data_IF_203805289465
#
_entry.id   IF_203805289465
#
_cell.length_a   1.000
_cell.length_b   1.000
_cell.length_c   1.000
_cell.angle_alpha   90.00
_cell.angle_beta   90.00
_cell.angle_gamma   90.00
#
_symmetry.space_group_name_H-M   'P 1'
#
loop_
_entity.id
_entity.type
_entity.pdbx_description
1 polymer ?
#
# COMPACT_ATOMS: atom_id res chain seq x y z
N UNK A 1 11.73 29.39 -32.45
CA UNK A 1 11.76 28.96 -30.92
C UNK A 1 12.16 27.56 -30.75
N UNK A 2 13.18 27.80 -29.96
CA UNK A 2 13.62 26.19 -29.17
C UNK A 2 14.12 24.61 -30.30
N UNK A 3 15.48 24.90 -30.24
CA UNK A 3 16.60 24.38 -29.94
C UNK A 3 16.54 22.64 -29.57
N UNK A 4 16.82 21.74 -30.29
CA UNK A 4 17.36 20.68 -29.92
C UNK A 4 18.97 20.57 -30.30
N UNK A 5 19.62 20.65 -29.18
CA UNK A 5 21.03 20.07 -29.22
C UNK A 5 21.21 18.83 -28.87
N UNK A 6 21.52 18.06 -29.77
CA UNK A 6 22.33 16.65 -29.46
C UNK A 6 23.67 16.69 -30.15
N UNK A 7 24.48 17.28 -29.17
CA UNK A 7 25.84 16.66 -29.99
C UNK A 7 26.08 15.60 -28.99
N UNK A 8 26.55 14.89 -29.68
CA UNK A 8 28.04 14.03 -29.79
C UNK A 8 28.20 13.65 -28.73
N UNK A 9 28.20 12.01 -28.41
CA UNK A 9 30.02 11.72 -29.12
C UNK A 9 29.54 10.02 -29.09
N UNK A 10 30.20 10.07 -30.22
CA UNK A 10 30.74 8.93 -30.64
C UNK A 10 32.53 8.08 -30.24
N UNK A 11 32.40 6.75 -29.70
CA UNK A 11 33.12 5.70 -30.06
C UNK A 11 35.02 5.86 -29.83
N UNK A 12 35.24 5.71 -28.22
CA UNK A 12 36.44 4.98 -28.49
C UNK A 12 36.63 3.84 -27.26
N UNK A 13 36.50 2.42 -27.79
CA UNK A 13 37.41 1.41 -27.56
C UNK A 13 38.35 1.87 -26.78
N UNK A 14 38.63 0.38 -26.24
CA UNK A 14 38.80 -0.58 -25.27
C UNK A 14 40.51 -0.09 -25.51
N UNK A 15 41.29 0.48 -24.85
CA UNK A 15 42.57 0.61 -24.43
C UNK A 15 42.84 -0.19 -23.17
N UNK A 16 43.93 -1.30 -23.14
CA UNK A 16 44.25 -2.30 -21.61
C UNK A 16 45.85 -1.96 -21.42
N UNK A 17 45.98 -0.53 -21.53
CA UNK A 17 47.32 0.14 -20.86
C UNK A 17 47.07 1.18 -20.04
N UNK A 18 46.73 1.34 -18.89
CA UNK A 18 46.67 2.82 -18.56
C UNK A 18 46.87 2.42 -16.80
N UNK A 19 47.84 2.80 -16.60
CA UNK A 19 49.29 2.09 -15.62
C UNK A 19 48.33 2.66 -13.83
N UNK A 20 49.26 2.20 -13.03
CA UNK A 20 48.84 2.36 -12.06
C UNK A 20 49.14 4.29 -11.74
N UNK A 21 48.23 4.36 -10.66
CA UNK A 21 48.11 5.31 -9.77
C UNK A 21 48.75 5.22 -7.90
N UNK A 22 49.53 4.79 -7.16
CA UNK A 22 49.87 4.94 -5.92
C UNK A 22 49.16 5.94 -5.29
N UNK A 23 48.41 5.81 -4.50
CA UNK A 23 47.81 6.59 -3.38
C UNK A 23 48.37 5.61 -2.33
N UNK A 24 49.54 6.76 -1.49
CA UNK A 24 49.98 6.46 -0.49
C UNK A 24 49.26 6.83 0.62
N UNK A 25 48.85 6.07 1.95
CA UNK A 25 48.33 6.95 3.26
C UNK A 25 47.76 5.78 3.66
N UNK A 26 48.01 5.31 4.98
CA UNK A 26 49.13 4.57 6.04
C UNK A 26 48.49 3.57 6.60
N UNK A 27 48.71 2.41 6.62
CA UNK A 27 48.60 0.79 7.11
C UNK A 27 48.53 1.06 8.17
N UNK A 28 47.49 1.22 9.57
CA UNK A 28 47.31 1.29 10.88
C UNK A 28 47.71 -0.29 11.43
N UNK A 29 49.14 -0.19 11.48
CA UNK A 29 49.66 -1.69 12.63
C UNK A 29 48.35 -2.59 13.31
N UNK A 30 48.23 -3.81 13.53
CA UNK A 30 48.01 -4.71 14.65
C UNK A 30 48.92 -5.06 15.07
N UNK A 31 48.89 -4.32 16.31
CA UNK A 31 49.85 -4.59 17.28
C UNK A 31 49.90 -3.52 18.59
N UNK A 32 48.64 -3.76 19.26
CA UNK A 32 49.42 -2.89 21.16
C UNK A 32 47.94 -3.85 21.82
N UNK A 33 48.04 -4.94 22.17
CA UNK A 33 47.97 -5.72 23.39
C UNK A 33 48.44 -5.53 24.34
N UNK A 34 47.79 -4.43 25.31
CA UNK A 34 47.83 -4.05 26.85
C UNK A 34 46.84 -4.93 27.17
N UNK A 35 46.62 -6.07 28.39
CA UNK A 35 46.08 -7.13 28.77
C UNK A 35 45.79 -6.57 30.53
N UNK A 36 44.58 -5.35 30.29
CA UNK A 36 44.65 -5.24 32.12
C UNK A 36 43.26 -6.35 32.97
N UNK A 37 44.24 -7.28 33.57
CA UNK A 37 43.14 -7.82 34.51
C UNK A 37 42.59 -7.21 35.15
N UNK A 38 41.24 -6.92 35.27
CA UNK A 38 40.71 -6.42 36.60
C UNK A 38 39.37 -7.76 36.49
N UNK A 39 39.81 -8.16 37.30
CA UNK A 39 38.54 -9.01 38.33
C UNK A 39 37.37 -8.32 38.94
N UNK A 40 35.88 -8.81 38.17
CA UNK A 40 35.00 -8.66 38.14
C UNK A 40 34.01 -9.72 38.16
N UNK A 41 33.96 -10.53 39.43
CA UNK A 41 32.63 -11.71 39.58
C UNK A 41 31.71 -10.62 40.70
N UNK A 42 31.12 -9.74 39.68
CA UNK A 42 30.19 -8.85 40.23
C UNK A 42 28.69 -9.25 40.03
N UNK A 43 28.27 -10.64 40.90
CA UNK A 43 26.67 -11.33 40.40
C UNK A 43 26.18 -10.25 41.16
N UNK A 44 25.79 -9.50 40.24
CA UNK A 44 24.22 -8.61 40.29
C UNK A 44 23.10 -9.67 41.31
N UNK A 45 22.81 -8.83 42.36
CA UNK A 45 21.81 -9.28 43.50
C UNK A 45 20.51 -9.19 42.84
N UNK A 46 19.85 -10.09 42.54
CA UNK A 46 18.56 -9.90 41.86
C UNK A 46 17.88 -9.28 43.28
N UNK A 47 16.94 -7.97 43.22
CA UNK A 47 15.81 -7.91 44.12
C UNK A 47 14.76 -8.44 43.69
N UNK A 48 14.93 -9.39 45.06
CA UNK A 48 13.40 -10.04 45.10
C UNK A 48 12.18 -8.96 44.73
N UNK A 49 11.48 -8.82 44.29
CA UNK A 49 10.25 -8.07 44.79
C UNK A 49 9.23 -8.72 45.42
N UNK A 50 8.87 -8.44 46.81
CA UNK A 50 7.67 -9.07 47.39
C UNK A 50 6.61 -9.10 46.31
N UNK A 51 5.49 -10.04 46.91
CA UNK A 51 4.45 -10.77 46.30
C UNK A 51 3.71 -9.33 46.58
N UNK A 52 3.28 -8.67 47.78
CA UNK A 52 2.39 -7.61 47.33
C UNK A 52 2.81 -6.32 46.83
N UNK A 53 4.26 -6.37 46.28
CA UNK A 53 4.47 -5.42 45.23
C UNK A 53 4.22 -5.80 43.93
N UNK A 54 4.59 -7.02 43.54
CA UNK A 54 3.98 -7.48 42.68
C UNK A 54 2.47 -7.69 42.50
N UNK A 55 1.67 -8.11 43.06
CA UNK A 55 0.28 -7.56 43.04
C UNK A 55 -0.58 -6.23 43.33
N UNK A 56 0.79 -5.44 43.76
CA UNK A 56 0.21 -3.59 43.29
C UNK A 56 0.91 -3.35 42.17
N UNK A 57 1.85 -3.75 41.80
CA UNK A 57 2.31 -3.60 39.89
C UNK A 57 1.02 -4.40 38.73
N UNK A 58 0.71 -5.38 39.39
CA UNK A 58 -0.34 -5.91 38.38
C UNK A 58 -1.53 -5.69 38.13
N UNK A 59 -1.84 -4.90 39.42
CA UNK A 59 -3.16 -4.85 39.62
C UNK A 59 -3.30 -2.76 38.54
N UNK A 60 -2.40 -2.40 37.68
CA UNK A 60 -2.08 -1.89 36.77
C UNK A 60 -1.98 -2.19 35.88
N UNK A 61 -2.32 -3.36 35.36
CA UNK A 61 -2.20 -3.84 33.87
C UNK A 61 -3.64 -4.53 33.97
N UNK A 62 -4.85 -4.27 34.34
CA UNK A 62 -6.26 -4.78 34.04
C UNK A 62 -6.16 -3.54 32.84
N UNK A 63 -5.75 -4.59 31.87
CA UNK A 63 -6.63 -4.71 30.32
C UNK A 63 -7.75 -4.15 30.19
N UNK A 64 -8.69 -2.92 30.21
CA UNK A 64 -10.14 -3.36 30.16
C UNK A 64 -10.54 -3.87 28.78
N UNK A 65 -11.13 -5.01 29.03
CA UNK A 65 -11.87 -5.67 27.92
C UNK A 65 -12.93 -5.35 27.38
N UNK A 66 -13.48 -3.69 27.95
CA UNK A 66 -14.37 -3.43 27.27
C UNK A 66 -13.97 -1.72 26.20
N UNK A 67 -12.68 -1.78 26.44
CA UNK A 67 -12.38 -0.96 25.07
C UNK A 67 -11.66 -1.73 24.79
N UNK A 68 -12.27 -2.31 23.14
CA UNK A 68 -11.62 -3.01 22.05
C UNK A 68 -10.74 -1.60 21.61
N UNK A 69 -9.72 -1.15 21.58
CA UNK A 69 -9.04 -0.11 20.80
C UNK A 69 -10.46 0.23 19.62
N UNK A 70 -10.74 0.86 19.38
CA UNK A 70 -11.06 1.30 18.08
C UNK A 70 -10.19 1.64 17.26
N UNK A 71 -10.32 0.07 15.68
CA UNK A 71 -9.49 0.09 14.62
C UNK A 71 -9.44 1.58 14.26
N UNK A 72 -8.57 2.79 14.13
CA UNK A 72 -7.92 3.72 13.65
C UNK A 72 -8.69 3.28 11.94
N UNK A 73 -9.93 4.36 11.90
CA UNK A 73 -10.51 4.64 10.77
C UNK A 73 -9.33 5.22 9.53
N UNK A 74 -9.10 4.77 8.64
CA UNK A 74 -7.92 4.89 7.60
C UNK A 74 -8.55 6.11 6.95
N UNK A 75 -7.87 7.63 6.68
CA UNK A 75 -8.51 8.36 6.02
C UNK A 75 -8.97 8.03 4.69
N UNK A 76 -10.33 8.70 3.97
CA UNK A 76 -10.70 8.21 3.16
C UNK A 76 -10.22 8.76 1.86
N UNK A 77 -9.17 9.41 1.29
CA UNK A 77 -8.40 9.90 0.75
C UNK A 77 -7.14 9.17 0.18
N UNK A 78 -7.29 8.32 1.31
CA UNK A 78 -5.18 7.61 1.88
C UNK A 78 -6.10 6.12 0.96
N UNK A 79 -7.29 5.90 1.65
CA UNK A 79 -7.75 4.93 0.89
C UNK A 79 -7.82 4.49 -0.21
N UNK A 80 -8.22 5.80 -0.98
CA UNK A 80 -9.06 5.92 -2.81
C UNK A 80 -7.28 5.70 -3.49
N UNK A 81 -6.57 6.43 -2.71
CA UNK A 81 -4.92 6.73 -3.70
C UNK A 81 -4.47 5.41 -3.20
N UNK A 82 -4.60 4.06 -2.53
CA UNK A 82 -3.79 3.23 -2.37
C UNK A 82 -4.75 2.29 -3.37
N UNK A 83 -5.91 2.24 -3.42
CA UNK A 83 -6.55 1.36 -4.11
C UNK A 83 -6.15 2.08 -6.00
N UNK A 84 -5.96 3.44 -6.09
CA UNK A 84 -5.90 3.69 -7.10
C UNK A 84 -4.23 3.36 -8.02
N UNK A 85 -3.65 3.14 -7.06
CA UNK A 85 -2.34 2.50 -6.75
C UNK A 85 -2.06 1.30 -7.09
N UNK A 86 -3.04 0.13 -6.65
CA UNK A 86 -2.99 -1.14 -6.58
C UNK A 86 -3.75 -0.80 -7.77
N UNK A 87 -4.50 -1.19 -8.47
CA UNK A 87 -4.95 -0.71 -9.63
C UNK A 87 -3.78 -0.46 -11.01
N UNK A 88 -3.28 0.37 -10.73
CA UNK A 88 -2.16 0.61 -11.66
C UNK A 88 -0.73 -0.65 -11.68
N UNK A 89 -0.63 -1.05 -10.57
CA UNK A 89 0.40 -2.17 -10.31
C UNK A 89 -0.17 -3.15 -11.46
N UNK A 90 -1.29 -3.53 -10.76
CA UNK A 90 -2.04 -4.77 -11.73
C UNK A 90 -2.22 -4.40 -13.06
N UNK A 91 -2.35 -3.39 -13.49
CA UNK A 91 -2.32 -2.81 -15.46
C UNK A 91 -1.37 -3.29 -16.22
N UNK A 92 -0.50 -3.62 -15.47
CA UNK A 92 0.34 -4.54 -16.64
C UNK A 92 0.39 -5.60 -16.66
N UNK A 93 -0.34 -6.36 -15.53
CA UNK A 93 -0.59 -7.94 -16.34
C UNK A 93 -2.03 -8.17 -16.94
N UNK A 94 -2.95 -7.08 -16.61
CA UNK A 94 -4.14 -7.16 -17.30
C UNK A 94 -3.71 -6.96 -19.15
N UNK A 95 -2.75 -5.87 -19.53
CA UNK A 95 -2.20 -5.68 -20.50
C UNK A 95 -1.39 -6.86 -21.15
N UNK A 96 -0.93 -7.44 -20.06
CA UNK A 96 0.01 -8.67 -20.68
C UNK A 96 -1.00 -9.84 -21.31
N UNK A 97 -2.45 -9.95 -20.58
CA UNK A 97 -3.34 -10.83 -20.64
C UNK A 97 -4.05 -10.23 -22.03
N UNK A 98 -4.28 -8.67 -22.32
CA UNK A 98 -5.01 -8.21 -22.99
C UNK A 98 -4.08 -8.59 -24.35
N UNK A 99 -2.83 -8.64 -24.62
CA UNK A 99 -2.45 -9.05 -25.87
C UNK A 99 -1.87 -10.45 -26.15
N UNK A 100 -1.99 -10.87 -25.33
CA UNK A 100 -2.46 -12.52 -25.22
C UNK A 100 -3.24 -12.53 -25.78
N UNK A 101 -4.68 -12.15 -25.52
CA UNK A 101 -6.14 -13.09 -26.09
C UNK A 101 -6.34 -12.08 -27.50
N UNK A 102 -5.67 -11.06 -27.68
CA UNK A 102 -6.19 -10.19 -29.03
C UNK A 102 -5.08 -10.46 -29.99
N UNK A 103 -3.73 -11.40 -29.70
CA UNK A 103 -2.62 -11.50 -30.53
C UNK A 103 -3.55 -12.35 -31.68
N UNK A 104 -4.46 -13.35 -31.92
CA UNK A 104 -4.83 -13.78 -32.72
C UNK A 104 -5.79 -12.94 -33.68
N UNK A 105 -6.46 -12.24 -33.06
CA UNK A 105 -7.72 -11.11 -33.81
C UNK A 105 -6.49 -10.20 -34.79
N UNK A 106 -5.58 -9.72 -34.21
CA UNK A 106 -4.54 -8.77 -35.19
C UNK A 106 -4.07 -10.26 -36.76
N UNK A 107 -3.64 -10.99 -36.08
CA UNK A 107 -3.06 -12.13 -37.10
C UNK A 107 -4.54 -12.77 -38.38
N UNK A 108 -5.55 -12.68 -38.03
CA UNK A 108 -6.86 -12.88 -38.55
C UNK A 108 -7.16 -11.48 -39.53
N UNK A 109 -7.09 -10.49 -38.99
CA UNK A 109 -6.72 -9.13 -39.78
C UNK A 109 -5.78 -8.83 -40.68
N UNK A 110 -4.71 -9.40 -39.83
CA UNK A 110 -4.03 -9.23 -41.35
C UNK A 110 -3.82 -9.95 -42.26
N UNK A 111 -4.16 -11.23 -42.67
CA UNK A 111 -4.56 -11.92 -43.18
C UNK A 111 -6.01 -11.72 -43.91
N UNK A 112 -6.78 -9.94 -44.05
CA UNK A 112 -7.66 -9.98 -44.48
C UNK A 112 -9.28 -11.25 -44.23
N UNK A 113 -9.11 -11.25 -42.81
CA UNK A 113 -9.98 -12.60 -42.71
C UNK A 113 -11.43 -12.16 -42.00
N UNK A 114 -10.86 -10.72 -41.20
CA UNK A 114 -12.12 -10.04 -40.53
C UNK A 114 -11.72 -8.60 -40.60
N UNK A 115 -13.19 -7.94 -40.80
CA UNK A 115 -13.21 -6.46 -40.97
C UNK A 115 -12.64 -5.39 -39.62
N UNK A 116 -12.34 -3.91 -40.24
CA UNK A 116 -12.05 -3.51 -39.50
C UNK A 116 -13.10 -3.02 -38.17
N UNK A 117 -13.83 -3.16 -37.97
CA UNK A 117 -15.58 -2.80 -37.42
C UNK A 117 -15.24 -4.29 -36.25
N UNK A 118 -14.73 -5.95 -36.68
CA UNK A 118 -14.89 -7.34 -36.17
C UNK A 118 -13.67 -6.99 -35.53
N UNK A 119 -12.65 -6.25 -35.61
CA UNK A 119 -11.16 -6.30 -35.32
C UNK A 119 -11.16 -4.70 -33.59
N UNK A 120 -12.03 -4.17 -33.95
CA UNK A 120 -12.84 -3.07 -32.87
C UNK A 120 -13.44 -4.00 -31.63
N UNK A 121 -14.44 -4.67 -32.28
CA UNK A 121 -15.46 -5.81 -31.57
C UNK A 121 -14.13 -6.49 -30.54
N UNK A 122 -13.70 -7.17 -31.22
CA UNK A 122 -12.62 -8.49 -30.31
C UNK A 122 -11.58 -7.65 -29.41
N UNK A 123 -11.40 -6.52 -30.06
CA UNK A 123 -10.34 -5.40 -29.27
C UNK A 123 -11.11 -5.19 -27.54
N UNK A 124 -12.05 -4.63 -28.26
CA UNK A 124 -13.26 -4.32 -26.77
C UNK A 124 -13.39 -5.79 -25.95
N UNK A 125 -13.65 -6.98 -26.91
CA UNK A 125 -14.36 -7.93 -25.70
C UNK A 125 -12.90 -8.43 -24.86
N UNK A 126 -12.10 -8.94 -25.84
CA UNK A 126 -10.61 -9.00 -25.42
C UNK A 126 -9.88 -8.44 -24.05
N UNK A 127 -10.27 -6.79 -23.72
CA UNK A 127 -10.03 -5.84 -23.03
C UNK A 127 -11.36 -6.36 -21.65
N UNK A 128 -12.26 -6.32 -21.88
CA UNK A 128 -13.24 -6.76 -20.91
C UNK A 128 -12.75 -8.20 -20.20
N UNK A 129 -12.43 -9.14 -20.59
CA UNK A 129 -11.26 -10.67 -20.46
C UNK A 129 -10.79 -10.09 -19.76
N UNK A 130 -9.77 -9.60 -20.24
CA UNK A 130 -8.25 -9.52 -19.48
C UNK A 130 -8.75 -8.72 -17.93
N UNK A 131 -9.78 -7.53 -17.82
CA UNK A 131 -9.78 -7.26 -16.87
C UNK A 131 -10.45 -8.18 -15.69
N UNK A 132 -11.63 -9.12 -16.67
CA UNK A 132 -12.07 -9.69 -15.62
C UNK A 132 -11.18 -11.38 -14.74
N UNK A 133 -10.31 -12.10 -16.03
CA UNK A 133 -9.39 -12.71 -15.53
C UNK A 133 -8.17 -11.99 -14.81
N UNK A 134 -8.08 -11.21 -13.87
CA UNK A 134 -7.69 -10.34 -12.96
C UNK A 134 -8.01 -10.65 -11.74
N UNK A 135 -8.06 -11.97 -10.72
CA UNK A 135 -9.04 -12.49 -9.41
C UNK A 135 -8.21 -11.08 -8.51
N UNK A 136 -6.89 -10.69 -8.04
CA UNK A 136 -6.42 -9.66 -7.49
C UNK A 136 -7.52 -8.41 -7.68
N UNK A 137 -7.18 -7.61 -8.99
CA UNK A 137 -8.19 -6.71 -9.14
C UNK A 137 -9.74 -6.67 -8.67
N UNK A 138 -10.38 -8.01 -9.53
CA UNK A 138 -11.66 -7.99 -9.02
C UNK A 138 -12.43 -7.91 -7.78
N UNK A 139 -11.46 -8.45 -6.58
CA UNK A 139 -11.88 -8.59 -5.26
C UNK A 139 -11.49 -7.34 -4.83
N UNK A 140 -10.47 -6.31 -5.26
CA UNK A 140 -10.48 -5.08 -4.75
C UNK A 140 -11.11 -4.41 -5.20
N UNK A 141 -11.97 -4.36 -6.52
CA UNK A 141 -12.90 -3.43 -7.02
C UNK A 141 -14.26 -3.98 -6.03
N UNK A 142 -14.57 -4.74 -5.44
CA UNK A 142 -15.53 -5.55 -5.06
C UNK A 142 -15.84 -5.14 -3.73
N UNK A 143 -14.46 -5.30 -3.05
CA UNK A 143 -14.08 -4.99 -1.63
C UNK A 143 -14.41 -3.39 -1.81
N UNK A 144 -13.95 -2.28 -2.46
CA UNK A 144 -14.15 -0.86 -2.83
C UNK A 144 -15.10 -0.61 -3.18
N UNK A 145 -16.28 -1.15 -3.87
CA UNK A 145 -17.70 -0.85 -4.11
C UNK A 145 -18.27 -1.08 -2.69
N UNK A 146 -18.40 -2.59 -1.72
CA UNK A 146 -19.12 -2.46 -0.69
C UNK A 146 -18.51 -1.12 0.04
N UNK A 147 -17.28 -0.78 1.00
CA UNK A 147 -16.99 0.16 1.77
C UNK A 147 -17.61 1.29 0.63
N UNK A 148 -17.65 2.09 -0.53
CA UNK A 148 -18.52 2.64 -1.08
C UNK A 148 -19.82 2.88 -0.38
N UNK A 149 -20.53 1.94 -0.71
CA UNK A 149 -21.99 1.37 -0.34
C UNK A 149 -22.02 1.61 0.93
N UNK A 150 -21.27 0.96 1.81
CA UNK A 150 -21.27 1.28 3.37
C UNK A 150 -21.47 2.68 3.41
N UNK A 151 -20.69 3.34 3.16
CA UNK A 151 -20.48 4.93 3.35
C UNK A 151 -21.51 5.70 3.01
N UNK A 152 -22.04 5.31 1.49
CA UNK A 152 -23.36 5.91 1.75
C UNK A 152 -24.30 5.58 2.67
N UNK A 153 -25.00 3.74 3.13
CA UNK A 153 -25.38 3.93 3.76
C UNK A 153 -25.87 4.28 5.56
N UNK A 154 -24.60 4.94 5.43
CA UNK A 154 -23.54 5.56 7.31
C UNK A 154 -24.18 7.12 6.99
N UNK A 155 -24.18 7.57 5.88
CA UNK A 155 -24.36 9.02 5.59
C UNK A 155 -26.14 8.93 5.36
N UNK A 156 -26.61 7.57 5.01
CA UNK A 156 -28.14 7.92 4.87
C UNK A 156 -28.87 7.87 6.30
N UNK A 157 -28.10 7.11 6.68
CA UNK A 157 -28.56 6.62 8.74
C UNK A 157 -28.45 8.03 9.40
N UNK A 158 -27.51 8.61 9.18
CA UNK A 158 -26.91 9.61 9.98
C UNK A 158 -28.45 10.61 9.45
N UNK A 159 -28.62 10.68 8.19
CA UNK A 159 -29.57 11.58 7.82
C UNK A 159 -30.97 11.59 8.39
N UNK A 160 -31.12 9.99 8.37
CA UNK A 160 -32.71 9.56 8.77
C UNK A 160 -32.55 10.07 10.64
N UNK A 161 -31.30 9.83 11.60
CA UNK A 161 -31.64 10.04 12.69
C UNK A 161 -31.97 11.76 12.98
N UNK A 162 -30.93 12.61 12.27
CA UNK A 162 -31.45 13.94 12.33
C UNK A 162 -32.75 14.24 12.28
N UNK A 163 -33.69 14.04 11.17
CA UNK A 163 -34.61 13.74 11.28
C UNK A 163 -35.54 13.11 12.19
N UNK A 164 -35.45 12.00 12.54
CA UNK A 164 -36.32 11.29 13.16
C UNK A 164 -35.97 12.52 14.85
N UNK A 165 -35.01 12.87 15.37
CA UNK A 165 -34.81 13.78 15.91
C UNK A 165 -35.49 15.15 16.37
N UNK A 166 -35.28 15.68 15.16
CA UNK A 166 -36.32 16.99 14.75
C UNK A 166 -37.54 16.38 15.23
N UNK A 167 -38.20 15.83 14.60
CA UNK A 167 -40.06 15.20 14.95
C UNK A 167 -39.75 14.88 16.06
N UNK A 168 -39.22 14.35 17.00
CA UNK A 168 -39.30 13.99 18.30
C UNK A 168 -39.36 15.68 19.44
N UNK A 169 -38.18 16.39 18.65
CA UNK A 169 -38.50 17.56 19.40
C UNK A 169 -39.61 18.62 19.02
N UNK A 170 -39.77 18.20 17.25
CA UNK A 170 -41.30 18.74 17.00
C UNK A 170 -42.61 18.10 18.32
N UNK A 171 -42.97 16.87 18.41
CA UNK A 171 -43.89 16.48 19.75
C UNK A 171 -43.31 16.74 20.90
N UNK A 172 -42.92 16.78 21.21
CA UNK A 172 -42.03 17.05 22.80
C UNK A 172 -42.45 18.92 22.99
N UNK A 173 -42.52 19.76 22.02
CA UNK A 173 -42.93 21.07 22.30
C UNK A 173 -44.11 20.81 22.11
N UNK A 174 -44.54 20.12 21.82
CA UNK A 174 -46.24 20.13 21.93
C UNK A 174 -46.80 19.84 22.59
N UNK A 175 -46.46 18.54 23.71
CA UNK A 175 -46.66 17.57 24.93
C UNK A 175 -46.72 18.91 26.08
N UNK A 176 -45.53 19.71 25.70
CA UNK A 176 -44.95 21.26 27.11
C UNK A 176 -45.88 22.00 26.73
N UNK A 177 -46.80 22.32 25.72
CA UNK A 177 -47.83 23.42 25.58
C UNK A 177 -49.22 23.48 26.37
N UNK A 178 -49.10 21.90 26.39
CA UNK A 178 -50.56 21.51 26.96
C UNK A 178 -50.60 21.16 28.56
#
# INVERSE_FOLDING_TARGET
DSYYTHEEYKAIREDPDSGAMELDAPVHSVDDYEAEEDEDDSVELTAVVSREERDRAGRKRAIDLDEVPAAKRPCPAELETRVAMARSMCSAQSDARFREIFKPALEDYTADRISEEELAQRKRAAREQANGDNPLLVSLDQAFDAHAAAGKAQALAANAEVAAAAELVTVLERVEKE
#
